data_IF_723674830752
#
_entry.id   IF_723674830752
#
_cell.length_a   1.000
_cell.length_b   1.000
_cell.length_c   1.000
_cell.angle_alpha   90.00
_cell.angle_beta   90.00
_cell.angle_gamma   90.00
#
_symmetry.space_group_name_H-M   'P 1'
#
loop_
_entity.id
_entity.type
_entity.pdbx_description
1 polymer ?
#
# COMPACT_ATOMS: atom_id res chain seq x y z
N UNK A 1 1.33 -14.97 12.27
CA UNK A 1 0.18 -15.59 10.99
C UNK A 1 0.87 -14.97 9.87
N UNK A 2 0.17 -13.31 8.99
CA UNK A 2 1.06 -12.91 8.02
C UNK A 2 2.82 -12.56 8.30
N UNK A 3 3.09 -12.08 9.60
CA UNK A 3 5.02 -11.82 9.50
C UNK A 3 5.43 -13.34 9.81
N UNK A 4 4.99 -14.69 10.34
CA UNK A 4 5.31 -15.74 9.91
C UNK A 4 4.98 -16.71 8.74
N UNK A 5 4.69 -15.61 7.67
CA UNK A 5 4.19 -16.48 6.36
C UNK A 5 3.20 -17.70 6.62
N UNK A 6 2.77 -17.95 7.67
CA UNK A 6 1.43 -19.06 7.50
C UNK A 6 -0.14 -18.34 6.96
N UNK A 7 -0.29 -16.80 7.45
CA UNK A 7 -1.30 -16.33 6.22
C UNK A 7 -0.59 -15.72 5.31
N UNK A 8 -1.18 -15.54 3.79
CA UNK A 8 0.12 -15.00 2.77
C UNK A 8 -0.65 -13.62 2.65
N UNK A 9 -2.05 -13.62 2.85
CA UNK A 9 -2.27 -12.00 2.85
C UNK A 9 -2.94 -11.63 3.89
N UNK A 10 -2.57 -10.32 4.19
CA UNK A 10 -3.13 -8.93 5.30
C UNK A 10 -3.52 -8.17 4.75
N UNK A 11 -5.37 -8.05 5.17
CA UNK A 11 -6.36 -6.98 5.06
C UNK A 11 -6.09 -5.92 6.39
N UNK A 12 -6.06 -4.74 5.56
CA UNK A 12 -5.93 -3.95 6.71
C UNK A 12 -5.76 -2.27 6.45
N UNK A 13 -6.65 -1.78 7.08
CA UNK A 13 -6.96 -0.20 7.10
C UNK A 13 -5.87 0.47 8.10
N UNK A 14 -5.74 2.03 7.86
CA UNK A 14 -4.37 3.01 8.07
C UNK A 14 -3.90 3.13 9.06
N UNK A 15 -5.50 2.63 10.42
CA UNK A 15 -5.17 2.60 11.09
C UNK A 15 -4.54 1.28 11.60
N UNK A 16 -5.27 0.06 11.39
CA UNK A 16 -4.14 -1.34 11.79
C UNK A 16 -3.17 -1.15 11.11
N UNK A 17 -2.72 -0.52 10.18
CA UNK A 17 -1.48 -0.69 9.64
C UNK A 17 -0.52 0.11 10.44
N UNK A 18 -0.38 0.93 11.34
CA UNK A 18 0.35 1.90 12.26
C UNK A 18 0.98 0.22 13.26
N UNK A 19 2.40 1.08 13.35
CA UNK A 19 3.12 -0.15 14.21
C UNK A 19 3.44 -1.84 13.89
N UNK A 20 2.58 -2.41 12.79
CA UNK A 20 3.15 -2.90 11.79
C UNK A 20 4.43 -3.25 11.22
N UNK A 21 5.37 -3.32 11.52
CA UNK A 21 6.60 -3.48 10.93
C UNK A 21 6.52 -4.88 10.19
N UNK A 22 6.38 -5.24 8.95
CA UNK A 22 6.13 -6.46 8.40
C UNK A 22 7.44 -6.52 6.82
N UNK A 23 8.07 -7.05 7.71
CA UNK A 23 9.44 -6.87 6.31
C UNK A 23 9.13 -7.99 5.15
N UNK A 24 9.85 -7.70 3.98
CA UNK A 24 9.72 -8.79 2.54
C UNK A 24 8.32 -8.74 2.17
N UNK A 25 7.47 -7.52 2.08
CA UNK A 25 6.01 -7.43 1.84
C UNK A 25 6.60 -7.43 -0.28
N UNK A 26 6.28 -8.65 -1.01
CA UNK A 26 6.07 -8.47 -2.20
C UNK A 26 5.03 -7.78 -2.87
N UNK A 27 3.86 -7.90 -2.54
CA UNK A 27 2.79 -6.82 -2.91
C UNK A 27 2.07 -6.06 -1.92
N UNK A 28 2.07 -5.19 -2.63
CA UNK A 28 0.88 -3.64 -1.94
C UNK A 28 -0.54 -3.93 -2.74
N UNK A 29 -1.57 -3.88 -2.47
CA UNK A 29 -3.12 -3.62 -3.04
C UNK A 29 -3.34 -2.52 -2.14
N UNK A 30 -4.07 -1.36 -3.22
CA UNK A 30 -4.85 -0.81 -2.60
C UNK A 30 -6.09 -0.87 -3.01
N UNK A 31 -6.96 -1.70 -2.20
CA UNK A 31 -8.45 -1.90 -2.59
C UNK A 31 -8.83 -0.08 -2.62
N UNK A 32 -8.92 0.36 -1.82
CA UNK A 32 -9.30 2.33 -1.97
C UNK A 32 -7.99 2.98 -1.58
N UNK A 33 -7.64 3.69 -2.78
CA UNK A 33 -6.97 5.25 -2.57
C UNK A 33 -7.02 5.80 -1.27
N UNK A 34 -5.73 5.98 -0.45
CA UNK A 34 -5.97 6.64 0.38
C UNK A 34 -6.34 8.34 -0.12
N UNK A 35 -6.69 9.16 0.64
CA UNK A 35 -7.12 10.90 0.81
C UNK A 35 -5.58 11.62 0.32
N UNK A 36 -4.71 11.06 0.75
CA UNK A 36 -3.40 12.07 0.71
C UNK A 36 -2.54 10.80 -0.39
N UNK A 37 -1.56 12.15 -0.86
CA UNK A 37 -0.25 11.40 -1.60
C UNK A 37 0.56 10.56 -0.67
N UNK A 38 1.12 11.79 0.59
CA UNK A 38 1.96 11.02 1.24
C UNK A 38 1.86 9.48 1.99
N UNK A 39 0.23 9.23 2.59
CA UNK A 39 -0.45 8.34 2.87
C UNK A 39 -0.40 7.02 1.48
N UNK A 40 -0.02 7.69 0.16
CA UNK A 40 -0.13 6.59 -0.53
C UNK A 40 1.15 6.45 -0.79
N UNK A 41 2.03 6.72 -0.90
CA UNK A 41 3.76 6.55 -1.05
C UNK A 41 4.18 5.78 0.33
N UNK A 42 3.69 6.06 1.26
CA UNK A 42 3.65 5.50 2.95
C UNK A 42 3.30 3.99 2.82
N UNK A 43 1.47 4.02 2.14
CA UNK A 43 1.67 2.51 1.85
C UNK A 43 2.10 1.81 0.60
N UNK A 44 2.54 2.14 -0.19
CA UNK A 44 3.51 1.57 -1.48
C UNK A 44 4.82 1.33 -0.93
N UNK A 45 5.45 2.27 0.14
CA UNK A 45 6.73 1.63 0.76
C UNK A 45 6.78 0.86 1.62
N UNK A 46 5.53 -0.32 1.84
CA UNK A 46 5.95 -1.30 2.17
C UNK A 46 6.03 -2.67 1.70
N UNK A 47 6.18 -2.73 0.15
CA UNK A 47 6.81 -3.57 -0.76
C UNK A 47 8.69 -2.53 -1.33
N UNK A 48 9.28 -3.49 -1.75
CA UNK A 48 10.27 -2.81 -2.55
C UNK A 48 11.60 -2.16 -1.79
N UNK A 49 11.46 -3.09 -0.29
CA UNK A 49 12.59 -2.04 0.53
C UNK A 49 14.05 -2.92 0.45
N UNK A 50 14.73 -2.27 0.43
CA UNK A 50 16.54 -3.12 0.96
C UNK A 50 16.90 -3.56 -0.46
N UNK A 51 16.69 -2.60 -1.55
CA UNK A 51 17.40 -2.91 -3.33
C UNK A 51 16.03 -4.45 -3.73
N UNK A 52 15.25 -4.77 -3.13
CA UNK A 52 14.07 -5.82 -3.58
C UNK A 52 13.08 -4.90 -4.26
N UNK A 53 12.59 -5.93 -5.68
CA UNK A 53 11.73 -5.48 -6.28
C UNK A 53 10.32 -5.53 -5.19
N UNK A 54 10.11 -4.90 -5.91
CA UNK A 54 8.49 -5.07 -4.91
C UNK A 54 7.60 -4.40 -6.35
N UNK A 55 6.43 -4.45 -5.87
CA UNK A 55 4.67 -4.32 -6.82
C UNK A 55 4.10 -3.33 -6.31
N UNK A 56 3.33 -2.39 -6.16
CA UNK A 56 2.11 -2.29 -5.53
C UNK A 56 0.95 -1.91 -6.92
N UNK A 57 -0.12 -2.59 -6.73
CA UNK A 57 -1.56 -1.77 -7.65
C UNK A 57 -2.37 -1.65 -6.74
N UNK A 58 -3.10 -0.57 -7.32
CA UNK A 58 -4.02 0.71 -6.99
C UNK A 58 -5.16 0.45 -7.56
N UNK A 59 -6.37 0.04 -7.10
CA UNK A 59 -7.56 0.25 -7.85
C UNK A 59 -8.39 1.67 -7.68
N UNK A 60 -8.28 2.58 -8.82
CA UNK A 60 -9.07 3.60 -8.93
C UNK A 60 -10.27 3.96 -9.42
N UNK A 61 -10.91 4.79 -8.69
CA UNK A 61 -12.05 5.27 -8.69
C UNK A 61 -12.74 6.52 -8.88
N UNK A 62 -13.12 6.96 -10.32
CA UNK A 62 -12.93 8.32 -10.77
C UNK A 62 -13.95 9.29 -9.56
N UNK A 63 -14.43 8.55 -9.05
CA UNK A 63 -15.92 9.38 -8.30
C UNK A 63 -15.37 9.94 -7.29
N UNK A 64 -14.06 9.44 -6.67
CA UNK A 64 -13.72 9.35 -5.13
C UNK A 64 -12.37 10.07 -5.37
N UNK A 65 -11.51 9.27 -6.52
CA UNK A 65 -10.26 9.47 -6.60
C UNK A 65 -9.19 10.39 -7.21
N UNK A 66 -10.24 11.05 -7.85
CA UNK A 66 -10.07 12.32 -8.94
C UNK A 66 -9.47 13.57 -8.23
N UNK A 67 -9.57 14.07 -6.67
CA UNK A 67 -8.67 14.60 -6.42
C UNK A 67 -7.31 14.46 -6.54
N UNK A 68 -7.12 13.34 -6.20
CA UNK A 68 -5.73 12.51 -6.14
C UNK A 68 -4.67 12.21 -7.19
N UNK A 69 -5.56 12.20 -8.52
CA UNK A 69 -4.80 12.22 -10.00
C UNK A 69 -4.22 12.95 -10.17
N UNK A 70 -4.07 14.09 -10.07
CA UNK A 70 -2.55 15.08 -10.16
C UNK A 70 -1.57 14.48 -9.67
N UNK A 71 -1.63 13.83 -8.46
CA UNK A 71 -0.67 13.50 -7.54
C UNK A 71 0.28 12.85 -8.07
N UNK A 72 -1.08 11.31 -8.78
CA UNK A 72 0.01 9.98 -9.00
C UNK A 72 0.60 10.69 -10.31
N UNK A 73 0.05 11.22 -11.38
CA UNK A 73 1.15 11.58 -12.39
C UNK A 73 2.09 12.67 -12.30
N UNK A 74 2.95 12.34 -12.78
CA UNK A 74 4.31 13.39 -13.03
C UNK A 74 4.17 14.24 -14.19
#
# INVERSE_FOLDING_TARGET
DFRTGQCPVLVATSVAARGLDIEHVQHVVNFDLPSSIDEYVHRIGRTGRCGNIGRAVSFFNPESDTPLARSLVK
#
